data_IF_000292972913
#
_entry.id   IF_000292972913
#
_cell.length_a   1.000
_cell.length_b   1.000
_cell.length_c   1.000
_cell.angle_alpha   90.00
_cell.angle_beta   90.00
_cell.angle_gamma   90.00
#
_symmetry.space_group_name_H-M   'P 1'
#
loop_
_entity.id
_entity.type
_entity.pdbx_description
1 polymer ?
#
# COMPACT_ATOMS: atom_id res chain seq x y z
N UNK A 1 4.88 -26.84 5.94
CA UNK A 1 4.38 -25.83 5.50
C UNK A 1 4.61 -24.78 5.86
N UNK A 2 5.01 -24.09 5.12
CA UNK A 2 5.97 -22.67 4.95
C UNK A 2 5.40 -21.63 5.46
N UNK A 3 5.24 -21.03 6.65
CA UNK A 3 4.34 -19.87 6.79
C UNK A 3 4.53 -18.69 6.38
N UNK A 4 3.98 -18.61 5.19
CA UNK A 4 3.82 -17.39 4.56
C UNK A 4 3.55 -16.37 5.41
N UNK A 5 4.18 -15.41 5.31
CA UNK A 5 4.20 -13.56 5.79
C UNK A 5 2.73 -13.00 5.17
N UNK A 6 1.37 -13.09 6.03
CA UNK A 6 0.54 -12.71 5.54
C UNK A 6 0.66 -10.96 4.71
N UNK A 7 2.12 -10.26 5.68
CA UNK A 7 1.82 -8.69 5.60
C UNK A 7 2.21 -8.47 3.69
N UNK A 8 3.19 -9.55 2.77
CA UNK A 8 3.45 -9.00 1.81
C UNK A 8 2.06 -9.46 1.18
N UNK A 9 1.14 -10.33 0.81
CA UNK A 9 0.22 -10.10 0.14
C UNK A 9 -1.30 -9.29 0.24
N UNK A 10 -0.71 -8.64 1.37
CA UNK A 10 -1.56 -7.65 1.97
C UNK A 10 -1.34 -6.51 1.58
N UNK A 11 -0.01 -5.96 1.48
CA UNK A 11 0.67 -4.57 0.85
C UNK A 11 0.37 -4.78 -0.56
N UNK A 12 0.69 -6.00 -1.49
CA UNK A 12 0.19 -6.04 -2.64
C UNK A 12 -1.19 -5.44 -2.59
N UNK A 13 -1.93 -6.04 -2.21
CA UNK A 13 -3.66 -5.88 -2.27
C UNK A 13 -4.08 -4.55 -2.25
N UNK A 14 -3.51 -3.62 -0.53
CA UNK A 14 -3.88 -2.42 -0.49
C UNK A 14 -3.24 -1.36 -1.88
N UNK A 15 -2.21 -1.88 -2.40
CA UNK A 15 -1.49 -0.75 -3.45
C UNK A 15 -2.36 -1.01 -5.18
N UNK A 16 -3.15 -1.92 -5.45
CA UNK A 16 -3.78 -3.01 -6.30
C UNK A 16 -5.09 -1.97 -6.34
N UNK A 17 -5.49 -1.80 -5.24
CA UNK A 17 -7.09 -1.28 -4.76
C UNK A 17 -6.85 0.20 -4.56
N UNK A 18 -5.77 0.42 -4.22
CA UNK A 18 -5.54 2.35 -4.30
C UNK A 18 -4.85 2.44 -5.60
N UNK A 19 -4.43 2.21 -6.14
CA UNK A 19 -4.31 2.40 -7.71
C UNK A 19 -5.17 2.41 -8.70
N UNK A 20 -5.81 0.83 -8.30
CA UNK A 20 -7.78 0.80 -9.26
C UNK A 20 -8.11 2.12 -8.97
N UNK A 21 -8.55 2.89 -7.91
CA UNK A 21 -9.08 3.49 -7.90
C UNK A 21 -8.87 4.88 -7.76
N UNK A 22 -7.58 5.53 -8.89
CA UNK A 22 -7.11 6.63 -8.76
C UNK A 22 -6.22 6.81 -10.26
N UNK A 23 -5.90 5.68 -10.67
CA UNK A 23 -5.34 5.76 -12.27
C UNK A 23 -6.55 5.32 -12.96
N UNK A 24 -7.36 4.53 -13.01
CA UNK A 24 -9.15 4.55 -13.81
C UNK A 24 -9.73 5.40 -13.53
N UNK A 25 -9.63 6.38 -12.57
CA UNK A 25 -11.04 7.61 -11.99
C UNK A 25 -10.62 8.53 -13.40
N UNK A 26 -11.87 8.43 -14.18
CA UNK A 26 -12.12 9.00 -15.35
C UNK A 26 -12.02 11.10 -14.82
N UNK A 27 -11.13 11.68 -15.41
CA UNK A 27 -10.47 13.15 -15.27
C UNK A 27 -11.93 13.73 -14.54
N UNK A 28 -13.49 13.29 -15.20
CA UNK A 28 -14.57 14.10 -14.49
C UNK A 28 -14.75 13.80 -13.37
N UNK A 29 -14.50 12.24 -13.05
CA UNK A 29 -14.62 11.92 -11.42
C UNK A 29 -13.50 12.68 -10.36
N UNK A 30 -12.92 13.63 -10.96
CA UNK A 30 -11.85 13.83 -9.61
C UNK A 30 -12.67 15.18 -8.76
N UNK A 31 -12.50 14.80 -7.59
CA UNK A 31 -12.80 15.73 -6.50
C UNK A 31 -14.79 14.33 -6.24
N UNK A 32 -14.74 13.72 -6.89
CA UNK A 32 -15.74 12.60 -5.90
C UNK A 32 -15.27 11.75 -4.82
N UNK A 33 -16.70 11.28 -3.95
CA UNK A 33 -16.30 10.87 -2.91
C UNK A 33 -15.20 9.64 -2.93
N UNK A 34 -15.53 8.90 -3.94
CA UNK A 34 -14.82 8.13 -4.49
C UNK A 34 -12.97 7.82 -4.66
N UNK A 35 -12.48 9.18 -5.36
CA UNK A 35 -11.75 9.65 -5.25
C UNK A 35 -11.03 9.84 -4.47
N UNK A 36 -11.34 10.64 -3.40
CA UNK A 36 -10.87 10.80 -1.79
C UNK A 36 -10.68 9.29 -1.36
N UNK A 37 -11.27 8.50 -0.71
CA UNK A 37 -11.24 7.10 -0.46
C UNK A 37 -10.11 6.46 -1.39
N UNK A 38 -9.82 6.51 -2.93
CA UNK A 38 -9.00 5.88 -3.35
C UNK A 38 -7.66 6.74 -3.23
N UNK A 39 -7.50 8.18 -2.92
CA UNK A 39 -6.47 8.65 -2.23
C UNK A 39 -6.04 8.77 -0.63
N UNK A 40 -7.08 8.43 -0.07
CA UNK A 40 -6.65 7.91 1.24
C UNK A 40 -5.82 6.46 0.98
N UNK A 41 -6.82 5.34 0.69
CA UNK A 41 -6.18 4.11 0.69
C UNK A 41 -5.00 3.99 0.22
N UNK A 42 -4.16 4.99 -1.25
CA UNK A 42 -2.72 4.80 -1.61
C UNK A 42 -1.96 5.84 -0.12
N UNK A 43 -2.46 6.54 0.58
CA UNK A 43 -1.50 7.01 1.72
C UNK A 43 -1.27 5.90 2.64
N UNK A 44 -2.17 5.16 2.79
CA UNK A 44 -2.50 3.72 3.71
C UNK A 44 -1.48 2.89 3.26
N UNK A 45 -1.31 2.99 2.13
CA UNK A 45 -0.41 1.83 1.64
C UNK A 45 0.86 2.64 1.52
N UNK A 46 1.13 3.41 1.29
CA UNK A 46 2.23 4.23 1.24
C UNK A 46 2.81 4.38 2.62
N UNK A 47 2.25 4.22 3.34
CA UNK A 47 2.12 4.12 5.28
C UNK A 47 2.87 3.02 5.95
N UNK A 48 2.20 1.98 4.95
CA UNK A 48 2.69 0.70 5.29
C UNK A 48 4.10 0.13 4.90
N UNK A 49 3.88 0.50 3.08
CA UNK A 49 5.12 0.28 2.73
C UNK A 49 6.96 1.08 3.46
N UNK A 50 6.35 1.68 3.93
CA UNK A 50 7.61 2.51 4.81
C UNK A 50 8.21 1.91 6.05
N UNK A 51 6.93 1.77 6.53
CA UNK A 51 7.07 1.10 7.71
C UNK A 51 7.68 -0.49 7.70
N UNK A 52 7.24 -1.25 6.72
CA UNK A 52 8.29 -2.29 5.77
C UNK A 52 9.82 -2.29 5.59
N UNK A 53 9.64 -1.23 5.00
CA UNK A 53 10.76 -0.66 4.73
C UNK A 53 12.03 -0.30 5.72
N UNK A 54 11.49 0.11 6.95
CA UNK A 54 12.08 0.48 8.09
C UNK A 54 12.20 -0.63 9.05
N UNK A 55 11.40 -1.50 8.74
CA UNK A 55 11.60 -2.82 9.61
C UNK A 55 12.58 -3.85 8.61
N UNK A 56 12.51 -3.61 7.59
CA UNK A 56 13.70 -4.27 6.66
C UNK A 56 14.85 -4.00 7.10
N UNK A 57 15.10 -2.97 6.92
CA UNK A 57 16.50 -1.82 7.31
C UNK A 57 17.21 -2.13 8.42
N UNK A 58 16.24 -2.35 9.69
CA UNK A 58 16.31 -2.97 10.73
C UNK A 58 17.09 -4.27 10.87
N UNK A 59 16.29 -4.93 10.55
CA UNK A 59 16.55 -6.54 10.24
C UNK A 59 17.96 -6.80 9.92
N UNK A 60 18.02 -6.08 9.07
CA UNK A 60 19.88 -6.09 8.29
C UNK A 60 20.64 -5.40 9.20
N UNK A 61 20.70 -4.57 10.29
CA UNK A 61 21.46 -3.74 10.75
C UNK A 61 21.58 -5.02 12.14
N UNK A 62 20.57 -5.84 12.09
CA UNK A 62 21.44 -6.73 13.97
C UNK A 62 21.57 -7.96 13.01
N UNK A 63 21.62 -8.68 11.65
CA UNK A 63 22.31 -9.33 11.36
C UNK A 63 23.72 -9.34 10.81
N UNK A 64 23.98 -7.78 10.76
CA UNK A 64 25.34 -7.53 10.90
C UNK A 64 26.37 -6.83 12.02
#
# INVERSE_FOLDING_TARGET
MKKQNPAVPRALLLIIIGLMNTVFIRPEDVGSWKNDVGIGLLILAAIQIVYLFVALRKRRKVES
#
